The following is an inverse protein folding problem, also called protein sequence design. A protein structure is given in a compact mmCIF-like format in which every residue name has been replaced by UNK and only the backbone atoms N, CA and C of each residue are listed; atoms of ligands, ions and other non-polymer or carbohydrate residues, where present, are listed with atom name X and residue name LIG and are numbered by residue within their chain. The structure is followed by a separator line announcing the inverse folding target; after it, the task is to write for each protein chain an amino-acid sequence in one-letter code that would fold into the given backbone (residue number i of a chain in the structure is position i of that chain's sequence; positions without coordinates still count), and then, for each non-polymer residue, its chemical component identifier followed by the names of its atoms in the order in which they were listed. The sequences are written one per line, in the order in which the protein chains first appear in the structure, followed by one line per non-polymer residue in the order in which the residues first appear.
data_IF_600573554002
#
_entry.id   IF_600573554002
#
_cell.length_a   1.000
_cell.length_b   1.000
_cell.length_c   1.000
_cell.angle_alpha   90.00
_cell.angle_beta   90.00
_cell.angle_gamma   90.00
#
_symmetry.space_group_name_H-M   'P 1'
#
loop_
_entity.id
_entity.type
_entity.pdbx_description
1 polymer ?
#
# COMPACT_ATOMS: atom_id res chain seq x y z
N UNK A 1 -28.65 -55.19 29.93
CA UNK A 1 -27.66 -54.30 30.96
C UNK A 1 -26.27 -54.28 29.95
N UNK A 2 -25.26 -55.23 29.09
CA UNK A 2 -24.33 -55.70 28.73
C UNK A 2 -24.30 -54.98 27.11
N UNK A 3 -25.47 -55.00 26.36
CA UNK A 3 -25.12 -54.34 25.47
C UNK A 3 -25.39 -53.02 25.56
N UNK A 4 -25.78 -52.07 26.13
CA UNK A 4 -26.00 -50.97 26.53
C UNK A 4 -25.10 -49.98 27.17
N UNK A 5 -23.73 -50.97 28.16
CA UNK A 5 -22.72 -50.29 28.40
C UNK A 5 -22.22 -50.46 27.30
N UNK A 6 -22.06 -51.48 25.95
CA UNK A 6 -20.87 -51.52 25.40
C UNK A 6 -21.22 -50.59 24.28
N UNK A 7 -22.70 -50.07 23.76
CA UNK A 7 -23.13 -48.78 22.86
C UNK A 7 -22.15 -47.85 23.37
N UNK A 8 -22.41 -47.40 24.67
CA UNK A 8 -22.09 -46.21 25.59
C UNK A 8 -20.64 -45.96 25.30
N UNK A 9 -19.96 -47.03 25.61
CA UNK A 9 -18.47 -47.30 25.57
C UNK A 9 -18.05 -47.03 24.20
N UNK A 10 -18.60 -47.42 23.23
CA UNK A 10 -18.44 -47.18 21.61
C UNK A 10 -18.18 -46.22 21.32
N UNK A 11 -19.39 -45.10 22.02
CA UNK A 11 -19.95 -43.78 21.45
C UNK A 11 -18.59 -42.81 22.20
N UNK A 12 -18.33 -43.21 23.16
CA UNK A 12 -17.95 -42.08 24.32
C UNK A 12 -15.93 -42.11 23.49
N UNK A 13 -15.56 -43.32 22.98
CA UNK A 13 -14.59 -43.84 21.84
C UNK A 13 -14.54 -43.27 20.92
N UNK A 14 -15.46 -43.59 19.77
CA UNK A 14 -16.13 -41.99 18.49
C UNK A 14 -15.87 -41.17 18.94
N UNK A 15 -16.52 -40.45 19.64
CA UNK A 15 -16.17 -38.84 20.28
C UNK A 15 -14.82 -38.69 20.45
N UNK A 16 -14.07 -39.49 21.50
CA UNK A 16 -12.71 -39.31 21.30
C UNK A 16 -11.54 -39.00 20.38
N UNK A 17 -11.92 -40.42 19.54
CA UNK A 17 -11.43 -40.14 17.90
C UNK A 17 -11.09 -39.35 17.44
N UNK A 18 -12.93 -38.67 17.43
CA UNK A 18 -13.02 -37.06 16.22
C UNK A 18 -12.54 -36.11 16.99
N UNK A 19 -12.44 -36.11 17.95
CA UNK A 19 -11.75 -35.08 19.24
C UNK A 19 -10.39 -35.32 19.07
N UNK A 20 -9.98 -35.88 19.18
CA UNK A 20 -8.10 -36.42 18.84
C UNK A 20 -7.73 -35.68 17.17
N UNK A 21 -9.32 -36.32 16.42
CA UNK A 21 -8.48 -35.84 14.88
C UNK A 21 -8.65 -34.26 14.76
N UNK A 22 -9.92 -33.85 15.45
CA UNK A 22 -10.25 -32.28 15.35
C UNK A 22 -8.78 -31.58 15.94
N UNK A 23 -7.81 -32.00 16.85
CA UNK A 23 -6.80 -31.78 17.76
C UNK A 23 -5.94 -31.83 17.15
N UNK A 24 -5.68 -32.92 16.61
CA UNK A 24 -4.23 -32.74 16.08
C UNK A 24 -3.94 -32.85 14.46
N UNK A 25 -5.29 -32.61 13.60
CA UNK A 25 -4.62 -32.70 12.28
C UNK A 25 -5.67 -31.24 11.89
N UNK A 26 -6.89 -30.78 12.69
CA UNK A 26 -7.47 -29.51 12.06
C UNK A 26 -7.62 -28.06 12.26
N UNK A 27 -6.77 -28.25 13.78
CA UNK A 27 -6.69 -27.18 14.70
C UNK A 27 -4.93 -26.65 14.30
N UNK A 28 -4.34 -27.68 13.93
CA UNK A 28 -2.43 -26.75 13.30
C UNK A 28 -2.81 -26.98 11.89
N UNK A 29 -3.60 -27.51 11.13
CA UNK A 29 -3.75 -27.06 9.42
C UNK A 29 -4.54 -25.23 9.49
N UNK A 30 -5.48 -25.55 10.17
CA UNK A 30 -6.54 -24.12 10.67
C UNK A 30 -5.35 -22.76 11.39
N UNK A 31 -4.46 -23.26 12.18
CA UNK A 31 -3.44 -22.12 12.57
C UNK A 31 -2.64 -21.59 11.14
N UNK A 32 -1.92 -22.91 10.94
CA UNK A 32 -0.68 -22.48 9.56
C UNK A 32 -1.80 -21.28 8.56
N UNK A 33 -2.88 -22.14 8.06
CA UNK A 33 -3.78 -20.91 7.09
C UNK A 33 -3.93 -19.92 7.71
N UNK A 34 -4.57 -19.27 8.80
CA UNK A 34 -4.10 -18.03 9.63
C UNK A 34 -2.97 -17.06 9.84
N UNK A 35 -1.84 -18.22 9.90
CA UNK A 35 -1.04 -17.56 9.95
C UNK A 35 -0.23 -17.24 8.50
N UNK A 36 -0.54 -17.69 7.01
CA UNK A 36 -0.10 -17.23 6.39
C UNK A 36 -1.60 -16.39 5.47
N UNK A 37 -2.77 -16.53 5.52
CA UNK A 37 -3.24 -15.43 5.23
C UNK A 37 -3.00 -14.16 6.03
N UNK A 38 -2.76 -14.10 7.94
CA UNK A 38 -2.06 -12.56 8.36
C UNK A 38 -1.02 -12.30 7.52
N UNK A 39 0.31 -13.15 7.31
CA UNK A 39 1.13 -12.62 6.09
C UNK A 39 0.70 -12.11 4.94
N UNK A 40 -0.22 -12.47 4.10
CA UNK A 40 -0.33 -11.77 3.09
C UNK A 40 -1.35 -10.46 3.53
N UNK A 41 -1.61 -10.70 4.18
CA UNK A 41 -1.86 -8.81 4.71
C UNK A 41 -1.54 -8.13 4.88
N UNK A 42 -0.28 -8.42 5.96
CA UNK A 42 0.63 -7.89 6.26
C UNK A 42 1.61 -7.49 4.85
N UNK A 43 1.48 -8.51 3.79
CA UNK A 43 2.52 -7.70 2.72
C UNK A 43 2.09 -6.70 1.92
N UNK A 44 0.45 -6.76 1.89
CA UNK A 44 -0.60 -6.00 1.14
C UNK A 44 -0.77 -4.72 1.83
N UNK A 45 -0.26 -4.39 3.23
CA UNK A 45 -0.09 -2.84 3.92
C UNK A 45 1.23 -2.47 3.71
N UNK A 46 2.04 -3.49 4.02
CA UNK A 46 3.22 -3.05 3.81
C UNK A 46 3.80 -2.68 2.26
N UNK A 47 3.19 -2.95 1.36
CA UNK A 47 3.10 -2.30 -0.20
C UNK A 47 2.51 -0.87 -0.56
N UNK A 48 1.22 -1.02 0.31
CA UNK A 48 0.43 -0.02 -0.10
C UNK A 48 1.05 1.26 0.96
N UNK A 49 1.24 1.09 2.14
CA UNK A 49 2.29 1.73 3.04
C UNK A 49 3.40 2.51 2.46
N UNK A 50 3.91 1.39 1.55
CA UNK A 50 5.59 1.72 0.60
C UNK A 50 5.09 3.17 -0.21
N UNK A 51 4.09 2.63 -0.83
CA UNK A 51 3.62 3.18 -2.45
C UNK A 51 2.80 4.74 -2.00
N UNK A 52 2.10 4.90 -0.84
CA UNK A 52 1.90 6.21 -0.29
C UNK A 52 3.00 7.07 0.42
N UNK A 53 3.82 6.55 0.18
CA UNK A 53 5.00 7.17 1.57
C UNK A 53 4.80 7.57 2.82
N UNK A 54 4.25 5.92 3.52
CA UNK A 54 3.76 5.89 5.20
C UNK A 54 4.64 5.33 5.73
N UNK A 55 5.79 4.73 4.68
CA UNK A 55 6.71 4.07 5.48
C UNK A 55 5.99 2.41 5.23
N UNK A 56 7.00 1.62 6.66
CA UNK A 56 6.92 0.43 5.74
C UNK A 56 6.24 -0.79 7.16
N UNK A 57 5.26 0.15 7.66
CA UNK A 57 4.54 -0.93 8.51
C UNK A 57 3.66 -1.82 8.15
N UNK A 58 3.88 -2.80 8.31
CA UNK A 58 2.56 -4.25 8.26
C UNK A 58 1.40 -3.95 9.13
N UNK A 59 0.57 -2.74 8.61
CA UNK A 59 -0.81 -2.86 8.64
C UNK A 59 -1.36 -1.94 9.00
N UNK A 60 -2.68 -1.74 8.80
CA UNK A 60 -3.91 -0.84 8.28
C UNK A 60 -2.94 0.95 8.68
N UNK A 61 -2.74 1.71 7.80
CA UNK A 61 -2.59 2.90 8.15
C UNK A 61 -4.17 4.03 7.31
N UNK A 62 -4.31 4.93 7.94
CA UNK A 62 -5.39 5.67 7.90
C UNK A 62 -5.00 6.78 6.82
N UNK A 63 -5.38 7.82 6.15
CA UNK A 63 -4.99 9.10 5.18
C UNK A 63 -4.23 9.85 6.05
N UNK A 64 -4.67 9.87 7.08
CA UNK A 64 -4.30 10.72 8.43
C UNK A 64 -2.67 10.79 8.43
N UNK A 65 -2.16 9.45 8.46
CA UNK A 65 -0.77 9.50 8.28
C UNK A 65 0.08 9.63 7.42
N UNK A 66 -0.75 9.94 6.26
CA UNK A 66 -0.03 10.46 5.13
C UNK A 66 1.06 11.46 5.47
N UNK A 67 1.71 12.17 4.97
CA UNK A 67 2.34 13.21 4.38
C UNK A 67 2.04 13.53 3.20
N UNK A 68 1.24 14.97 2.56
CA UNK A 68 0.60 15.12 1.58
C UNK A 68 1.47 15.77 0.37
N UNK A 69 2.65 16.33 0.92
CA UNK A 69 3.19 16.72 -0.23
C UNK A 69 4.09 15.64 -0.92
N UNK A 70 4.88 15.06 0.18
CA UNK A 70 5.07 12.92 -0.02
C UNK A 70 4.35 12.37 -1.16
N UNK A 71 3.28 12.42 -1.34
CA UNK A 71 2.53 11.75 -1.89
C UNK A 71 2.35 12.43 -2.92
N UNK A 72 2.13 13.47 -3.41
CA UNK A 72 1.98 14.56 -4.06
C UNK A 72 3.42 14.69 -5.39
N UNK A 73 4.53 14.22 -4.87
CA UNK A 73 5.49 13.93 -5.14
C UNK A 73 5.26 12.67 -6.26
N UNK A 74 5.15 11.62 -5.45
CA UNK A 74 5.26 10.44 -5.98
C UNK A 74 3.98 10.09 -7.01
N UNK A 75 2.77 10.93 -6.97
CA UNK A 75 2.08 10.93 -7.92
C UNK A 75 2.66 11.44 -9.63
N UNK A 76 3.05 12.68 -8.97
CA UNK A 76 3.54 13.36 -10.12
C UNK A 76 4.31 12.45 -10.68
N UNK A 77 5.36 11.53 -10.34
CA UNK A 77 6.43 10.61 -10.73
C UNK A 77 5.88 9.54 -11.20
N UNK A 78 4.52 9.65 -10.88
CA UNK A 78 4.01 7.90 -11.71
C UNK A 78 3.53 8.52 -13.14
N UNK A 79 2.36 9.70 -12.94
CA UNK A 79 2.23 10.44 -14.05
C UNK A 79 3.28 10.85 -15.14
N UNK A 80 4.69 11.06 -14.75
CA UNK A 80 5.66 11.83 -15.56
C UNK A 80 6.33 10.56 -16.43
N UNK A 81 6.19 9.33 -15.75
CA UNK A 81 7.11 8.12 -16.15
C UNK A 81 6.74 7.36 -17.29
N UNK A 82 5.12 7.51 -17.66
CA UNK A 82 4.65 6.91 -19.36
C UNK A 82 4.44 6.01 -19.05
N UNK A 83 4.53 5.00 -17.58
CA UNK A 83 4.10 3.68 -17.74
C UNK A 83 2.83 3.85 -16.81
N UNK A 84 2.40 4.99 -16.58
CA UNK A 84 0.89 4.96 -15.60
C UNK A 84 -0.12 4.00 -16.62
N UNK A 85 -0.72 3.19 -15.83
CA UNK A 85 -1.82 2.65 -16.72
C UNK A 85 -3.09 3.06 -16.09
N UNK A 86 -3.55 3.90 -15.30
CA UNK A 86 -4.05 4.52 -15.24
C UNK A 86 -4.08 5.74 -14.21
N UNK A 87 -5.05 6.78 -14.13
CA UNK A 87 -4.83 8.05 -13.35
C UNK A 87 -5.52 7.81 -12.13
N UNK A 88 -4.55 8.33 -11.11
CA UNK A 88 -5.00 8.44 -9.46
C UNK A 88 -4.64 9.58 -9.06
N UNK A 89 -5.81 9.98 -8.02
CA UNK A 89 -5.52 11.81 -7.54
C UNK A 89 -5.58 10.84 -6.15
N UNK A 90 -5.19 12.25 -5.07
CA UNK A 90 -5.12 12.43 -4.01
C UNK A 90 -6.76 11.91 -3.54
N UNK A 91 -7.67 12.20 -3.85
CA UNK A 91 -9.11 11.94 -3.63
C UNK A 91 -9.34 10.76 -3.63
N UNK A 92 -8.69 10.14 -5.06
CA UNK A 92 -8.77 8.59 -4.81
C UNK A 92 -8.10 7.57 -3.64
N UNK A 93 -7.08 8.04 -3.64
CA UNK A 93 -6.17 7.79 -2.18
C UNK A 93 -6.73 8.02 -0.82
N UNK A 94 -7.50 8.83 -0.65
CA UNK A 94 -8.36 9.63 0.53
C UNK A 94 -9.40 8.83 0.51
N UNK A 95 -10.64 8.10 -0.67
CA UNK A 95 -11.63 7.57 -0.70
C UNK A 95 -11.12 6.21 -0.40
N UNK A 96 -9.82 5.62 -1.00
CA UNK A 96 -9.63 4.59 -0.39
C UNK A 96 -9.03 4.13 0.97
N UNK A 97 -8.49 5.04 1.58
CA UNK A 97 -7.76 4.52 3.22
C UNK A 97 -8.83 5.68 4.01
N UNK A 98 -9.95 6.09 3.35
CA UNK A 98 -11.25 6.29 4.07
C UNK A 98 -11.67 4.87 5.51
N UNK A 99 -11.43 3.71 5.41
CA UNK A 99 -12.32 2.57 6.35
C UNK A 99 -10.67 1.29 5.52
N UNK A 100 -10.62 0.54 6.37
CA UNK A 100 -9.71 -0.60 6.49
C UNK A 100 -10.77 -1.28 5.53
N UNK A 101 -11.57 -1.46 5.54
CA UNK A 101 -13.18 -2.36 5.63
C UNK A 101 -13.93 -1.73 4.22
N UNK A 102 -14.46 -2.19 2.91
CA UNK A 102 -15.20 -1.75 2.27
C UNK A 102 -16.40 -1.99 2.74
N UNK A 103 -17.30 -1.30 1.87
CA UNK A 103 -18.79 -0.97 2.23
C UNK A 103 -19.63 -2.36 2.25
N UNK A 104 -19.07 -4.07 2.03
CA UNK A 104 -19.70 -4.83 1.92
C UNK A 104 -18.64 -5.81 3.48
N UNK A 105 -17.65 -5.01 3.61
CA UNK A 105 -17.34 -5.93 4.66
C UNK A 105 -15.75 -6.50 4.60
N UNK A 106 -15.16 -6.32 3.62
CA UNK A 106 -13.99 -6.65 2.99
C UNK A 106 -13.15 -5.76 3.59
N UNK A 107 -12.09 -6.48 3.43
CA UNK A 107 -10.55 -5.56 3.59
C UNK A 107 -10.56 -5.28 2.29
N UNK A 108 -10.09 -3.66 2.41
CA UNK A 108 -10.14 -2.85 0.95
C UNK A 108 -8.49 -2.97 0.58
N UNK A 109 -7.71 -3.97 1.63
CA UNK A 109 -6.31 -4.05 0.93
C UNK A 109 -6.47 -5.31 -0.11
N UNK A 110 -7.29 -6.52 0.19
CA UNK A 110 -8.02 -7.69 -0.71
C UNK A 110 -8.39 -7.10 -1.81
N UNK A 111 -9.09 -6.08 -1.93
CA UNK A 111 -10.09 -5.86 -3.44
C UNK A 111 -9.96 -4.24 -3.71
N UNK A 112 -8.44 -3.98 -4.20
CA UNK A 112 -8.55 -2.30 -4.47
C UNK A 112 -8.70 -2.11 -5.85
N UNK A 113 -9.66 -0.89 -6.17
CA UNK A 113 -9.67 -0.37 -7.09
C UNK A 113 -8.23 -0.43 -8.03
N UNK A 114 -8.66 -0.53 -9.63
CA UNK A 114 -7.90 -0.92 -10.38
C UNK A 114 -6.46 0.10 -10.53
N UNK A 115 -7.16 1.17 -10.47
CA UNK A 115 -6.01 2.67 -10.53
C UNK A 115 -5.32 2.28 -9.13
N UNK A 116 -5.68 2.12 -7.77
CA UNK A 116 -4.84 2.22 -6.83
C UNK A 116 -3.75 0.69 -6.95
N UNK A 117 -4.55 -0.18 -7.27
CA UNK A 117 -3.49 -1.16 -7.52
C UNK A 117 -2.46 -1.39 -8.33
N UNK A 118 -2.84 -0.46 -9.96
CA UNK A 118 -1.86 -0.23 -10.65
C UNK A 118 -0.83 0.55 -10.51
N UNK A 119 -0.98 1.93 -9.53
CA UNK A 119 0.07 2.66 -8.89
C UNK A 119 0.85 1.71 -7.95
N UNK A 120 0.06 0.79 -6.84
CA UNK A 120 1.01 -0.10 -6.03
C UNK A 120 2.03 -0.74 -6.35
N UNK A 121 1.64 -1.51 -7.37
CA UNK A 121 2.02 -2.23 -8.43
C UNK A 121 3.40 -1.70 -8.72
N UNK A 122 3.43 -0.31 -9.45
CA UNK A 122 4.42 0.47 -9.69
C UNK A 122 5.22 0.61 -9.26
N UNK A 123 4.85 1.59 -8.07
CA UNK A 123 5.64 2.37 -6.74
C UNK A 123 6.55 0.98 -6.36
N UNK A 124 5.80 -0.25 -6.45
CA UNK A 124 6.72 -1.16 -5.65
C UNK A 124 7.60 -1.80 -6.67
N UNK A 125 7.71 -1.64 -7.82
CA UNK A 125 8.77 -2.11 -8.84
C UNK A 125 9.75 -1.39 -8.71
N UNK A 126 11.20 -2.06 -9.20
CA UNK A 126 12.29 -1.50 -9.20
C UNK A 126 12.41 -0.37 -9.89
N UNK A 127 11.57 -0.07 -11.02
CA UNK A 127 11.78 0.74 -12.25
C UNK A 127 11.00 1.83 -11.73
N UNK A 128 9.82 1.43 -11.01
CA UNK A 128 9.15 2.71 -10.17
C UNK A 128 9.50 3.51 -8.96
N UNK A 129 10.29 2.22 -8.13
CA UNK A 129 11.01 3.35 -6.61
C UNK A 129 12.38 4.04 -7.10
N UNK A 130 12.86 3.75 -8.27
CA UNK A 130 13.65 3.79 -8.90
C UNK A 130 13.62 5.67 -9.14
N UNK A 131 12.41 5.48 -10.12
CA UNK A 131 11.76 6.98 -10.90
C UNK A 131 11.38 7.51 -9.96
N UNK A 132 10.60 7.51 -9.13
CA UNK A 132 10.29 8.37 -7.90
C UNK A 132 11.37 8.71 -7.59
N UNK A 133 12.61 7.97 -6.90
CA UNK A 133 13.90 8.79 -6.63
C UNK A 133 14.25 9.96 -7.33
N UNK A 134 14.62 9.37 -8.71
CA UNK A 134 15.02 10.14 -9.52
C UNK A 134 13.74 11.49 -10.05
N UNK A 135 13.05 11.39 -9.99
CA UNK A 135 11.84 12.11 -10.21
C UNK A 135 12.22 13.21 -9.08
N UNK A 136 11.94 12.91 -7.86
CA UNK A 136 12.25 13.74 -6.37
C UNK A 136 13.49 14.62 -6.98
N UNK A 137 14.30 14.49 -7.42
CA UNK A 137 15.68 14.68 -7.50
C UNK A 137 15.79 16.02 -8.41
N UNK A 138 15.02 15.65 -9.81
CA UNK A 138 14.74 16.18 -10.55
C UNK A 138 14.02 17.45 -10.48
N UNK A 139 12.83 17.77 -9.66
CA UNK A 139 12.30 18.42 -9.25
C UNK A 139 13.40 20.03 -8.25
N UNK A 140 14.07 18.88 -7.48
CA UNK A 140 14.32 19.62 -6.24
C UNK A 140 15.65 20.14 -6.95
N UNK A 141 16.90 19.50 -8.21
CA UNK A 141 17.37 20.12 -9.19
C UNK A 141 16.82 21.56 -9.78
N UNK A 142 15.62 21.37 -10.31
CA UNK A 142 14.65 22.72 -11.26
C UNK A 142 14.38 23.59 -10.08
N UNK A 143 13.97 23.41 -8.98
CA UNK A 143 13.80 24.40 -7.51
C UNK A 143 14.89 24.74 -7.08
N UNK A 144 16.68 24.48 -7.37
CA UNK A 144 17.74 25.09 -6.84
C UNK A 144 18.40 25.97 -7.91
N UNK A 145 18.03 25.73 -9.27
CA UNK A 145 18.02 26.49 -10.15
C UNK A 145 17.62 27.61 -10.00
N UNK A 146 16.08 27.75 -9.93
CA UNK A 146 14.79 28.71 -10.09
C UNK A 146 14.89 29.38 -8.31
N UNK A 147 15.46 29.80 -7.69
CA UNK A 147 15.66 30.37 -6.07
C UNK A 147 14.78 31.92 -6.47
N UNK A 148 14.99 32.26 -7.37
CA UNK A 148 14.31 33.81 -7.42
C UNK A 148 12.88 33.03 -7.58
N UNK A 149 11.95 32.32 -7.55
CA UNK A 149 10.22 31.72 -7.48
C UNK A 149 10.31 31.16 -6.26
N UNK A 150 11.35 30.07 -5.82
CA UNK A 150 11.35 28.95 -5.37
C UNK A 150 11.79 28.98 -3.83
N UNK A 151 11.65 29.03 -2.99
CA UNK A 151 12.36 29.03 -1.58
C UNK A 151 13.57 27.88 -1.75
N UNK A 152 14.78 28.34 -0.78
CA UNK A 152 15.84 26.78 -0.91
C UNK A 152 15.28 25.53 -0.01
N UNK A 153 14.18 25.53 0.90
CA UNK A 153 13.88 25.13 1.72
C UNK A 153 13.38 23.62 0.76
N UNK A 154 13.55 22.59 1.54
CA UNK A 154 13.27 20.81 0.94
C UNK A 154 11.76 21.00 0.69
N UNK A 155 11.59 20.46 -0.25
CA UNK A 155 10.17 20.27 -0.65
C UNK A 155 9.20 19.70 0.29
N UNK A 156 9.48 18.50 0.97
CA UNK A 156 8.62 18.15 2.36
C UNK A 156 7.88 19.78 3.05
N UNK A 157 8.51 21.26 3.37
CA UNK A 157 8.44 22.18 3.57
C UNK A 157 7.51 23.02 3.07
N UNK A 158 7.40 22.97 1.30
CA UNK A 158 6.92 23.90 0.47
C UNK A 158 5.19 23.73 0.89
N UNK A 159 4.47 25.20 0.72
CA UNK A 159 2.83 24.73 1.05
C UNK A 159 2.29 23.80 -0.24
N UNK A 160 1.44 23.03 -0.19
CA UNK A 160 0.61 22.10 -1.15
C UNK A 160 0.96 23.17 -2.83
N UNK A 161 0.16 24.73 -2.78
CA UNK A 161 0.02 24.72 -3.50
C UNK A 161 1.29 25.48 -4.53
N UNK A 162 2.87 25.59 -3.63
CA UNK A 162 3.73 25.88 -3.91
C UNK A 162 4.70 24.26 -4.47
N UNK A 163 4.27 23.31 -4.08
CA UNK A 163 4.89 21.70 -4.79
C UNK A 163 3.95 21.88 -5.84
N UNK A 164 2.65 21.74 -6.15
CA UNK A 164 2.26 21.53 -7.52
C UNK A 164 2.79 22.72 -8.25
N UNK A 165 2.75 24.28 -7.84
CA UNK A 165 3.30 25.25 -8.94
C UNK A 165 4.31 24.56 -8.77
N UNK A 166 5.20 24.34 -8.60
CA UNK A 166 6.95 23.78 -8.95
C UNK A 166 6.77 22.35 -9.87
N UNK A 167 5.38 21.71 -9.58
CA UNK A 167 5.59 20.04 -10.26
C UNK A 167 5.21 21.02 -11.15
N UNK A 168 4.27 21.53 -11.80
CA UNK A 168 3.79 21.67 -13.33
C UNK A 168 4.99 22.50 -13.87
N UNK A 169 5.45 23.73 -13.27
CA UNK A 169 6.50 24.27 -13.86
C UNK A 169 7.72 23.73 -14.64
N UNK A 170 8.23 22.43 -13.67
CA UNK A 170 8.98 21.50 -14.40
C UNK A 170 8.61 20.62 -15.28
N UNK A 171 7.12 20.22 -15.15
CA UNK A 171 6.57 19.16 -16.12
C UNK A 171 6.75 20.37 -17.41
N UNK A 172 6.21 21.10 -17.76
CA UNK A 172 6.30 22.30 -18.67
C UNK A 172 7.95 23.17 -19.22
N UNK A 173 8.69 22.38 -18.77
CA UNK A 173 10.07 23.27 -18.80
C UNK A 173 10.56 22.63 -19.91
N UNK A 174 10.84 23.00 -21.15
CA UNK A 174 11.10 22.94 -22.47
C UNK A 174 12.63 22.04 -22.20
N UNK A 175 13.68 22.26 -21.36
CA UNK A 175 14.98 22.17 -21.21
C UNK A 175 15.36 20.78 -19.71
N UNK A 176 13.90 20.17 -19.64
CA UNK A 176 13.46 19.69 -18.50
C UNK A 176 14.68 18.18 -17.98
N UNK A 177 15.54 17.75 -19.35
CA UNK A 177 16.60 16.83 -19.60
C UNK A 177 17.41 17.29 -19.02
N UNK A 178 18.15 18.65 -18.46
CA UNK A 178 19.22 19.27 -17.91
C UNK A 178 19.04 18.86 -16.01
N UNK A 179 17.84 18.59 -15.64
CA UNK A 179 17.73 18.48 -14.30
C UNK A 179 17.89 16.67 -14.45
N UNK A 180 18.12 15.73 -15.17
CA UNK A 180 17.85 14.69 -15.01
C UNK A 180 19.25 14.34 -14.95
N UNK A 181 20.24 15.04 -14.50
CA UNK A 181 21.60 14.23 -14.44
C UNK A 181 22.09 14.51 -12.62
#
# INVERSE_FOLDING_TARGET
MKKMGILIITILVLIAVVGLGYYLIYKPHMKGKRAEQKTEIEQLYFHQNHAFGMGLAPSYLDYNKINKNRLIERLAAYEDSGQAKAEVSLDDIKQYLSGEYDESGKLAAENRPENIEAYIDWAWSDDGEKYIKDYIQWITNYQLDHTDKYSEESIDKLSEDKLLELIDDFKNCDDKDQYKR
#
